data_IF_130537701463
#
_entry.id   IF_130537701463
#
_cell.length_a   1.000
_cell.length_b   1.000
_cell.length_c   1.000
_cell.angle_alpha   90.00
_cell.angle_beta   90.00
_cell.angle_gamma   90.00
#
_symmetry.space_group_name_H-M   'P 1'
#
loop_
_entity.id
_entity.type
_entity.pdbx_description
1 polymer ?
#
# COMPACT_ATOMS: atom_id res chain seq x y z
N UNK A 1 45.67 -35.08 13.76
CA UNK A 1 46.03 -35.65 12.12
C UNK A 1 44.92 -35.47 11.03
N UNK A 2 44.79 -35.63 10.03
CA UNK A 2 43.59 -34.91 9.38
C UNK A 2 42.17 -35.11 8.62
N UNK A 3 41.84 -34.66 7.90
CA UNK A 3 41.57 -34.75 6.67
C UNK A 3 40.00 -33.62 6.11
N UNK A 4 40.55 -32.85 5.37
CA UNK A 4 39.81 -31.97 4.71
C UNK A 4 38.67 -32.18 3.78
N UNK A 5 37.71 -31.27 3.90
CA UNK A 5 36.64 -30.82 2.36
C UNK A 5 36.47 -29.71 2.46
N UNK A 6 36.85 -29.07 1.44
CA UNK A 6 36.24 -27.23 1.07
C UNK A 6 35.31 -28.57 -0.29
N UNK A 7 34.46 -27.23 -0.27
CA UNK A 7 33.84 -27.04 -1.53
C UNK A 7 32.47 -26.52 -1.12
N UNK A 8 32.14 -25.18 -1.87
CA UNK A 8 32.25 -24.65 -3.07
C UNK A 8 31.14 -23.65 -3.28
N UNK A 9 31.58 -22.22 -3.38
CA UNK A 9 30.96 -21.14 -3.81
C UNK A 9 30.40 -20.99 -4.98
N UNK A 10 29.13 -20.79 -5.35
CA UNK A 10 28.20 -20.37 -6.41
C UNK A 10 27.62 -19.19 -6.70
N UNK A 11 28.66 -18.37 -7.23
CA UNK A 11 28.24 -17.30 -7.54
C UNK A 11 27.00 -17.38 -9.15
N UNK A 12 25.63 -16.83 -8.92
CA UNK A 12 25.06 -15.97 -10.23
C UNK A 12 24.71 -15.24 -10.43
N UNK A 13 25.38 -14.71 -10.74
CA UNK A 13 24.89 -13.07 -11.43
C UNK A 13 24.67 -13.65 -13.20
N UNK A 14 23.36 -12.87 -13.55
CA UNK A 14 22.76 -12.40 -14.88
C UNK A 14 21.40 -12.05 -14.43
N UNK A 15 20.84 -10.56 -14.34
CA UNK A 15 20.95 -9.75 -15.80
C UNK A 15 19.66 -9.81 -16.64
N UNK A 16 19.22 -8.37 -16.31
CA UNK A 16 18.51 -7.51 -17.41
C UNK A 16 16.79 -7.98 -18.07
N UNK A 17 15.83 -7.75 -18.01
CA UNK A 17 15.55 -6.55 -18.82
C UNK A 17 14.51 -5.82 -18.13
N UNK A 18 14.30 -4.53 -17.72
CA UNK A 18 13.55 -3.78 -17.93
C UNK A 18 12.78 -2.75 -19.03
N UNK A 19 11.77 -3.08 -19.75
CA UNK A 19 11.22 -2.92 -21.02
C UNK A 19 10.04 -1.77 -20.33
N UNK A 20 10.33 -0.58 -20.60
CA UNK A 20 10.09 0.88 -20.63
C UNK A 20 9.27 0.89 -22.22
N UNK A 21 7.73 0.92 -22.85
CA UNK A 21 7.39 1.47 -24.12
C UNK A 21 8.21 2.88 -23.96
N UNK A 22 8.33 2.93 -25.61
CA UNK A 22 8.68 3.98 -26.65
C UNK A 22 7.18 4.86 -26.45
N UNK A 23 7.09 6.21 -26.31
CA UNK A 23 6.29 6.95 -27.12
C UNK A 23 6.95 7.79 -28.01
N UNK A 24 6.70 7.38 -29.65
CA UNK A 24 6.86 8.03 -30.59
C UNK A 24 5.95 9.30 -30.72
N UNK A 25 6.11 10.63 -30.85
CA UNK A 25 6.08 11.68 -30.85
C UNK A 25 6.27 12.45 -32.35
N UNK A 26 6.26 11.47 -33.55
CA UNK A 26 6.14 12.18 -35.17
C UNK A 26 5.47 12.27 -35.38
N UNK A 27 5.30 13.09 -36.84
CA UNK A 27 4.55 13.15 -38.20
C UNK A 27 3.00 13.18 -37.94
N UNK A 28 2.30 14.62 -38.16
CA UNK A 28 2.06 14.84 -38.92
C UNK A 28 2.04 16.19 -40.21
N UNK A 29 2.59 15.78 -41.18
CA UNK A 29 3.28 16.76 -42.00
C UNK A 29 2.39 17.02 -42.78
N UNK A 30 2.45 18.29 -43.52
CA UNK A 30 1.38 19.11 -44.19
C UNK A 30 1.93 18.50 -45.50
N UNK A 31 1.03 18.35 -46.59
CA UNK A 31 1.29 18.13 -48.00
C UNK A 31 -0.14 19.21 -48.44
N UNK A 32 0.31 20.39 -49.05
CA UNK A 32 -0.29 20.95 -49.80
C UNK A 32 0.12 20.15 -51.36
N UNK A 33 -0.95 20.36 -52.04
CA UNK A 33 -1.01 20.02 -53.59
C UNK A 33 -1.76 21.53 -54.27
N UNK A 34 -0.93 21.81 -55.04
CA UNK A 34 -2.12 22.34 -56.08
C UNK A 34 -2.60 21.69 -57.61
N UNK A 35 -3.30 22.32 -57.95
CA UNK A 35 -3.63 22.21 -59.81
C UNK A 35 -5.05 23.25 -59.95
N UNK A 36 -4.30 23.90 -60.80
CA UNK A 36 -5.38 24.83 -61.64
C UNK A 36 -6.24 24.17 -62.52
N UNK A 37 -7.46 24.48 -62.75
CA UNK A 37 -7.68 24.29 -64.35
C UNK A 37 -8.92 25.33 -64.46
N UNK A 38 -8.96 26.46 -65.71
CA UNK A 38 -9.87 27.33 -66.35
C UNK A 38 -10.75 27.28 -66.79
N UNK A 39 -11.47 29.17 -67.12
CA UNK A 39 -12.06 29.01 -67.85
C UNK A 39 -13.48 29.86 -67.72
N UNK A 40 -14.36 30.70 -67.38
CA UNK A 40 -15.52 31.41 -68.53
C UNK A 40 -16.65 32.04 -68.16
N UNK A 41 -16.73 32.88 -67.74
CA UNK A 41 -18.04 33.84 -68.38
C UNK A 41 -19.33 34.00 -67.88
N UNK A 42 -19.83 34.92 -66.98
CA UNK A 42 -21.07 35.54 -67.01
C UNK A 42 -21.94 35.06 -66.46
N UNK A 43 -23.01 35.36 -65.03
CA UNK A 43 -23.96 37.02 -65.26
C UNK A 43 -24.36 36.72 -64.00
N UNK A 44 -24.78 37.87 -63.88
CA UNK A 44 -25.34 38.56 -62.40
C UNK A 44 -26.81 38.07 -61.79
N UNK A 45 -26.69 38.40 -60.73
CA UNK A 45 -28.09 38.18 -59.74
C UNK A 45 -28.01 37.61 -58.35
N UNK A 46 -27.63 37.98 -57.13
CA UNK A 46 -28.60 37.92 -55.84
C UNK A 46 -27.78 38.61 -55.20
N UNK A 47 -27.83 39.55 -54.38
CA UNK A 47 -27.43 39.80 -52.92
C UNK A 47 -27.73 38.51 -51.53
N UNK A 48 -26.50 38.16 -52.02
CA UNK A 48 -26.66 37.00 -50.61
C UNK A 48 -26.68 38.40 -49.54
N UNK A 49 -27.89 37.87 -48.54
CA UNK A 49 -28.09 38.64 -47.64
C UNK A 49 -26.91 37.45 -46.15
N UNK A 50 -25.71 37.91 -46.00
CA UNK A 50 -25.04 37.43 -45.11
C UNK A 50 -25.91 38.16 -43.85
N UNK A 51 -26.86 37.23 -43.41
CA UNK A 51 -27.49 36.78 -41.81
C UNK A 51 -26.30 36.88 -41.36
N UNK A 52 -25.25 38.10 -40.83
CA UNK A 52 -24.42 38.09 -39.82
C UNK A 52 -24.97 37.88 -38.91
N UNK A 53 -25.41 36.87 -38.31
CA UNK A 53 -25.75 36.49 -36.76
C UNK A 53 -24.78 36.07 -36.74
N UNK A 54 -24.22 37.09 -35.35
CA UNK A 54 -22.82 36.94 -34.81
C UNK A 54 -22.97 35.60 -33.81
N UNK A 55 -22.17 34.68 -34.31
CA UNK A 55 -22.32 33.80 -33.35
C UNK A 55 -21.92 33.54 -31.96
N UNK A 56 -22.61 34.79 -31.23
CA UNK A 56 -22.17 34.60 -29.71
C UNK A 56 -21.75 33.95 -28.95
N UNK A 57 -21.71 32.76 -29.13
CA UNK A 57 -21.77 31.53 -28.54
C UNK A 57 -19.94 31.65 -28.17
N UNK A 58 -19.16 31.96 -27.16
CA UNK A 58 -18.12 31.89 -26.95
C UNK A 58 -17.44 30.67 -27.01
N UNK A 59 -16.55 29.79 -27.20
CA UNK A 59 -15.99 28.71 -27.12
C UNK A 59 -15.75 28.40 -25.71
N UNK A 60 -16.92 27.86 -25.60
CA UNK A 60 -17.14 27.22 -24.38
C UNK A 60 -16.86 25.59 -23.74
N UNK A 61 -15.02 26.20 -24.40
CA UNK A 61 -14.02 24.76 -23.42
C UNK A 61 -14.19 24.55 -22.28
N UNK A 62 -13.68 23.35 -21.92
CA UNK A 62 -14.08 22.91 -20.23
C UNK A 62 -13.16 23.84 -19.68
N UNK A 63 -14.23 24.46 -18.04
CA UNK A 63 -13.25 25.54 -17.72
C UNK A 63 -12.64 24.89 -16.82
N UNK A 64 -11.17 24.45 -16.89
CA UNK A 64 -10.75 22.90 -16.08
C UNK A 64 -10.13 23.85 -14.82
N UNK A 65 -10.63 25.03 -14.32
CA UNK A 65 -10.75 25.70 -13.42
C UNK A 65 -11.64 25.79 -12.21
N UNK A 66 -12.69 25.59 -12.78
CA UNK A 66 -13.69 25.21 -12.14
C UNK A 66 -13.83 23.28 -12.22
N UNK A 67 -13.84 22.75 -13.09
CA UNK A 67 -13.33 21.05 -13.02
C UNK A 67 -12.50 21.24 -11.63
N UNK A 68 -11.43 21.37 -11.74
CA UNK A 68 -10.68 21.60 -10.80
C UNK A 68 -10.94 21.45 -9.17
N UNK A 69 -11.86 23.10 -9.14
CA UNK A 69 -12.07 23.41 -7.90
C UNK A 69 -13.47 22.53 -7.35
N UNK A 70 -13.83 21.30 -8.44
CA UNK A 70 -14.91 20.62 -8.10
C UNK A 70 -14.31 19.39 -7.84
N UNK A 71 -13.82 19.14 -8.44
CA UNK A 71 -12.69 17.89 -8.04
C UNK A 71 -11.85 17.68 -6.61
N UNK A 72 -11.06 19.35 -6.64
CA UNK A 72 -10.66 19.38 -5.19
C UNK A 72 -11.58 19.65 -3.71
N UNK A 73 -12.98 20.06 -4.08
CA UNK A 73 -14.03 19.62 -2.99
C UNK A 73 -14.72 18.08 -2.70
N UNK A 74 -14.61 17.70 -3.75
CA UNK A 74 -15.01 16.13 -3.67
C UNK A 74 -13.92 15.39 -2.98
N UNK A 75 -12.46 15.77 -2.96
CA UNK A 75 -11.25 14.88 -1.89
C UNK A 75 -11.52 15.71 -1.35
N UNK A 76 -11.84 16.74 -0.50
CA UNK A 76 -12.02 16.94 0.66
C UNK A 76 -13.27 16.17 1.50
N UNK A 77 -14.51 16.48 1.26
CA UNK A 77 -15.85 15.80 1.38
C UNK A 77 -15.52 14.16 1.48
N UNK A 78 -15.01 13.38 0.66
CA UNK A 78 -14.50 12.02 0.43
C UNK A 78 -13.15 12.00 1.76
N UNK A 79 -12.49 12.71 1.91
CA UNK A 79 -11.37 12.90 2.89
C UNK A 79 -12.39 12.44 4.59
N UNK A 80 -13.41 13.75 4.48
CA UNK A 80 -14.10 13.98 5.84
C UNK A 80 -14.82 12.93 6.47
N UNK A 81 -15.38 11.77 5.18
CA UNK A 81 -16.54 11.39 5.57
C UNK A 81 -15.55 9.91 5.61
N UNK A 82 -14.31 9.67 4.73
CA UNK A 82 -13.60 8.23 5.09
C UNK A 82 -13.02 8.22 6.44
N UNK A 83 -12.52 9.18 6.85
CA UNK A 83 -11.32 9.02 8.25
C UNK A 83 -12.31 8.51 9.28
N UNK A 84 -13.41 9.07 10.02
CA UNK A 84 -14.10 8.71 10.20
C UNK A 84 -14.67 7.40 10.48
N UNK A 85 -15.05 7.12 9.03
CA UNK A 85 -15.68 5.59 8.91
C UNK A 85 -14.72 4.70 9.13
N UNK A 86 -13.65 5.43 8.68
CA UNK A 86 -12.37 4.01 8.72
C UNK A 86 -11.81 4.00 10.49
N UNK A 87 -12.08 4.82 10.90
CA UNK A 87 -11.76 4.52 12.38
C UNK A 87 -12.58 4.16 13.08
N UNK A 88 -14.39 3.55 13.03
CA UNK A 88 -15.18 3.42 13.04
C UNK A 88 -14.77 2.04 13.09
N UNK A 89 -14.71 1.18 11.60
CA UNK A 89 -14.37 0.19 11.07
C UNK A 89 -12.96 -0.73 11.83
N UNK A 90 -11.81 0.35 12.18
CA UNK A 90 -10.79 -0.39 12.83
C UNK A 90 -11.39 -0.71 14.27
N UNK A 91 -12.13 -0.22 14.71
CA UNK A 91 -12.78 0.20 16.35
C UNK A 91 -13.62 -1.03 16.39
N UNK A 92 -14.44 -1.06 15.81
CA UNK A 92 -15.34 -2.43 15.45
C UNK A 92 -14.05 -3.67 14.84
N UNK A 93 -13.29 -4.16 14.65
CA UNK A 93 -12.93 -5.28 14.01
C UNK A 93 -11.87 -5.29 15.29
N UNK A 94 -11.25 -4.05 16.09
CA UNK A 94 -10.22 -4.46 17.03
C UNK A 94 -11.29 -4.98 18.27
N UNK A 95 -12.78 -5.06 18.61
CA UNK A 95 -14.06 -5.66 19.43
C UNK A 95 -13.76 -6.82 19.04
N UNK A 96 -13.98 -7.20 17.92
CA UNK A 96 -14.00 -8.62 17.63
C UNK A 96 -12.61 -9.53 17.72
N UNK A 97 -11.47 -8.71 17.58
CA UNK A 97 -10.49 -10.15 17.71
C UNK A 97 -10.02 -10.37 19.11
N UNK A 98 -9.63 -11.55 18.62
CA UNK A 98 -9.37 -12.76 19.99
C UNK A 98 -8.26 -12.24 20.73
N UNK A 99 -8.43 -12.27 21.86
CA UNK A 99 -7.29 -11.54 22.84
C UNK A 99 -6.20 -12.95 23.68
N UNK A 100 -5.29 -12.25 23.64
CA UNK A 100 -4.29 -13.67 24.72
C UNK A 100 -3.84 -13.02 25.36
N UNK A 101 -2.97 -13.60 26.11
CA UNK A 101 -2.49 -13.58 27.48
C UNK A 101 -1.49 -12.26 27.64
N UNK A 102 -1.28 -11.59 26.64
CA UNK A 102 -0.32 -10.34 26.68
C UNK A 102 -1.45 -8.96 26.07
N UNK A 103 -2.65 -9.28 26.39
CA UNK A 103 -3.94 -8.19 25.94
C UNK A 103 -3.86 -8.41 24.18
N UNK A 104 -2.87 -8.78 23.42
CA UNK A 104 -2.42 -8.80 22.23
C UNK A 104 -3.53 -9.12 21.41
N UNK A 105 -3.55 -8.97 19.97
CA UNK A 105 -4.56 -9.67 18.94
C UNK A 105 -4.29 -11.13 18.46
N UNK A 106 -4.90 -11.80 18.91
CA UNK A 106 -4.22 -13.60 18.56
C UNK A 106 -4.79 -13.88 16.74
N UNK A 107 -4.14 -14.44 16.55
CA UNK A 107 -4.24 -15.13 14.56
C UNK A 107 -3.71 -16.36 14.85
N UNK A 108 -4.64 -17.49 14.03
CA UNK A 108 -3.80 -18.87 13.65
C UNK A 108 -3.42 -18.82 12.57
N UNK A 109 -1.50 -19.28 12.17
CA UNK A 109 -1.25 -19.05 10.87
C UNK A 109 -0.74 -20.41 10.96
N UNK A 110 -0.42 -20.72 9.49
CA UNK A 110 0.82 -21.83 9.11
C UNK A 110 2.18 -21.52 9.25
N UNK A 111 3.14 -22.44 10.73
CA UNK A 111 4.38 -21.82 10.40
C UNK A 111 4.70 -23.42 9.97
N UNK A 112 5.76 -23.73 8.51
CA UNK A 112 6.11 -24.52 8.85
C UNK A 112 4.98 -25.85 8.35
N UNK A 113 4.11 -25.89 7.99
CA UNK A 113 3.37 -26.89 7.59
C UNK A 113 2.29 -26.87 9.05
N UNK A 114 2.76 -26.56 10.32
CA UNK A 114 2.45 -26.49 11.40
C UNK A 114 1.23 -25.36 12.29
N UNK A 115 -0.25 -25.54 12.61
CA UNK A 115 -0.72 -24.25 12.81
C UNK A 115 -0.35 -23.92 14.24
N UNK A 116 -0.17 -22.37 14.06
CA UNK A 116 0.40 -21.50 15.41
C UNK A 116 -0.39 -20.61 15.95
N UNK A 117 -0.71 -20.52 16.85
CA UNK A 117 -1.36 -19.16 17.30
C UNK A 117 -0.48 -18.57 17.75
N UNK A 118 -0.31 -16.80 16.85
CA UNK A 118 0.55 -15.69 17.28
C UNK A 118 -0.06 -14.79 17.83
N UNK A 119 0.63 -14.04 19.09
CA UNK A 119 -0.44 -13.10 19.70
C UNK A 119 0.94 -11.78 19.46
N UNK A 120 -0.04 -11.02 19.04
CA UNK A 120 0.81 -9.39 18.79
C UNK A 120 0.48 -8.93 20.24
N UNK A 121 1.12 -8.90 21.07
CA UNK A 121 0.76 -8.40 22.30
C UNK A 121 2.10 -6.91 22.59
N UNK A 122 1.76 -6.73 23.86
CA UNK A 122 1.73 -5.12 24.37
C UNK A 122 2.99 -5.50 25.74
N UNK A 123 4.16 -5.50 25.44
CA UNK A 123 5.06 -5.42 27.13
C UNK A 123 5.24 -3.98 26.88
N UNK A 124 4.14 -3.27 27.95
CA UNK A 124 4.73 -1.48 27.89
C UNK A 124 3.77 -1.05 26.68
N UNK A 125 4.75 0.11 26.45
CA UNK A 125 4.38 0.25 25.50
C UNK A 125 5.34 -0.17 24.07
N UNK A 126 5.58 -1.61 24.28
CA UNK A 126 6.16 -1.88 23.29
C UNK A 126 5.43 -3.07 22.85
N UNK A 127 5.58 -3.20 21.12
CA UNK A 127 5.35 -4.91 20.49
C UNK A 127 5.68 -5.82 21.46
N UNK A 128 5.46 -7.02 21.26
CA UNK A 128 6.42 -8.44 21.69
C UNK A 128 4.95 -9.10 20.92
N UNK A 129 5.98 -10.32 20.23
CA UNK A 129 4.96 -11.50 19.95
C UNK A 129 5.30 -12.71 20.75
N UNK A 130 4.10 -13.51 21.16
CA UNK A 130 4.13 -14.41 21.76
C UNK A 130 3.34 -15.79 20.66
N UNK A 131 3.82 -17.16 20.88
CA UNK A 131 3.79 -18.24 20.16
C UNK A 131 3.07 -18.84 20.83
N UNK A 132 2.63 -19.95 20.29
CA UNK A 132 1.88 -21.83 20.81
C UNK A 132 1.19 -22.17 19.99
N UNK A 133 2.10 -23.40 19.21
CA UNK A 133 2.84 -23.71 20.27
C UNK A 133 4.19 -23.01 20.01
N UNK A 134 5.21 -23.05 20.81
CA UNK A 134 6.54 -22.47 20.85
C UNK A 134 7.14 -22.76 19.12
N UNK A 135 7.97 -21.77 18.58
CA UNK A 135 8.42 -21.60 17.28
C UNK A 135 9.80 -22.49 17.35
N UNK A 136 10.18 -23.54 16.37
CA UNK A 136 11.03 -24.21 16.30
C UNK A 136 12.41 -23.40 16.86
N UNK A 137 13.62 -24.16 17.53
CA UNK A 137 14.55 -23.22 18.17
C UNK A 137 15.55 -22.56 17.17
N UNK A 138 15.63 -21.53 16.99
CA UNK A 138 16.61 -20.94 16.24
C UNK A 138 15.79 -19.63 15.48
N UNK A 139 14.32 -20.16 15.56
CA UNK A 139 13.87 -18.93 15.06
C UNK A 139 13.44 -17.56 15.36
N UNK A 140 14.12 -16.66 14.28
CA UNK A 140 14.32 -15.22 14.26
C UNK A 140 13.34 -14.59 13.79
N UNK A 141 12.22 -13.70 14.38
CA UNK A 141 11.45 -13.33 14.36
C UNK A 141 11.76 -11.56 13.96
N UNK A 142 11.48 -10.89 12.83
CA UNK A 142 11.87 -9.70 12.99
C UNK A 142 9.62 -9.04 12.31
N UNK A 143 9.83 -7.86 12.82
CA UNK A 143 8.41 -7.07 12.59
C UNK A 143 8.23 -5.75 12.07
N UNK A 144 7.86 -5.51 11.21
CA UNK A 144 8.01 -3.80 10.41
C UNK A 144 6.12 -3.60 10.39
N UNK A 145 6.62 -2.55 10.82
CA UNK A 145 5.55 -1.30 11.15
C UNK A 145 6.21 -0.04 10.57
N UNK A 146 5.89 0.95 11.14
CA UNK A 146 5.52 2.95 10.68
C UNK A 146 7.47 3.05 11.17
N UNK A 147 7.86 2.47 12.45
CA UNK A 147 8.93 2.61 12.59
C UNK A 147 10.26 1.50 12.37
N UNK A 148 9.89 0.52 11.44
CA UNK A 148 10.70 0.29 10.52
C UNK A 148 10.84 -1.02 10.31
N UNK A 149 11.62 -2.40 10.17
CA UNK A 149 12.00 -3.17 10.78
C UNK A 149 12.66 -3.59 11.95
N UNK A 150 12.48 -4.53 12.72
CA UNK A 150 12.97 -4.78 13.97
C UNK A 150 13.01 -6.42 13.81
N UNK A 151 14.06 -6.92 14.08
CA UNK A 151 14.30 -7.99 14.49
C UNK A 151 14.19 -8.72 16.10
N UNK A 152 13.31 -9.31 16.39
CA UNK A 152 12.24 -9.35 17.69
C UNK A 152 13.66 -10.37 18.71
N UNK A 153 14.32 -10.01 19.64
CA UNK A 153 14.88 -11.13 20.49
C UNK A 153 14.08 -11.91 21.27
N UNK A 154 14.29 -13.27 21.38
CA UNK A 154 13.88 -14.31 22.19
C UNK A 154 13.64 -14.02 23.94
N UNK A 155 13.05 -13.64 24.20
CA UNK A 155 13.08 -13.54 25.92
C UNK A 155 12.35 -14.74 26.82
N UNK A 156 13.82 -15.75 27.14
CA UNK A 156 13.24 -17.01 27.97
C UNK A 156 12.91 -16.81 29.09
N UNK A 157 12.90 -15.78 30.08
CA UNK A 157 12.13 -15.57 31.03
C UNK A 157 10.43 -15.56 31.43
N UNK A 158 10.18 -14.54 29.67
CA UNK A 158 8.56 -14.25 29.77
C UNK A 158 8.09 -15.66 28.76
N UNK A 159 9.36 -15.78 27.96
CA UNK A 159 8.38 -16.45 26.81
C UNK A 159 7.89 -16.25 25.22
N UNK A 160 8.21 -15.67 25.25
CA UNK A 160 8.54 -14.08 23.90
C UNK A 160 9.62 -13.32 23.02
N UNK A 161 8.76 -13.02 21.90
CA UNK A 161 10.04 -12.61 20.98
C UNK A 161 9.35 -11.11 21.28
N UNK A 162 10.62 -10.06 21.30
CA UNK A 162 10.57 -8.64 21.47
C UNK A 162 11.29 -8.87 23.07
N UNK A 163 10.49 -7.37 23.89
CA UNK A 163 9.77 -6.30 22.86
C UNK A 163 10.44 -5.59 21.63
N UNK A 164 10.04 -4.89 20.69
CA UNK A 164 10.95 -3.72 19.92
C UNK A 164 10.93 -2.79 20.99
N UNK A 165 12.26 -1.97 20.22
CA UNK A 165 12.77 -0.92 20.41
C UNK A 165 12.39 0.28 20.60
N UNK A 166 11.65 0.16 19.37
CA UNK A 166 10.17 1.73 18.73
C UNK A 166 9.67 1.29 20.06
N UNK A 167 9.31 2.57 20.56
CA UNK A 167 7.95 2.89 21.69
C UNK A 167 6.44 3.19 20.71
N UNK A 168 5.76 2.52 21.31
CA UNK A 168 4.54 2.69 20.43
C UNK A 168 3.34 2.83 21.56
N UNK A 169 1.93 3.80 20.87
CA UNK A 169 0.91 4.03 21.61
C UNK A 169 0.16 2.33 21.95
N UNK A 170 0.41 1.53 23.10
CA UNK A 170 -0.39 0.12 23.09
C UNK A 170 -1.78 0.41 22.64
N UNK A 171 -2.97 1.71 23.02
CA UNK A 171 -4.06 1.55 22.74
C UNK A 171 -4.12 1.91 21.34
N UNK A 172 -3.24 2.15 20.47
CA UNK A 172 -3.24 2.67 18.63
C UNK A 172 -3.18 1.27 18.31
N UNK A 173 -3.99 1.19 16.92
CA UNK A 173 -4.05 0.18 15.90
C UNK A 173 -3.12 0.34 15.38
N UNK A 174 -2.28 -0.69 15.10
CA UNK A 174 -1.16 -0.78 14.56
C UNK A 174 -1.15 -1.57 13.24
N UNK A 175 -0.55 -1.40 11.85
CA UNK A 175 -0.85 -2.66 11.07
C UNK A 175 0.99 -3.08 10.50
N UNK A 176 1.41 -4.21 10.81
CA UNK A 176 2.39 -4.51 11.02
C UNK A 176 2.55 -5.88 10.00
N UNK A 177 4.25 -5.75 9.25
CA UNK A 177 4.43 -7.38 8.79
C UNK A 177 5.33 -7.98 9.78
N UNK A 178 4.86 -9.38 9.57
CA UNK A 178 5.87 -10.47 10.36
C UNK A 178 6.78 -11.44 9.41
N UNK A 179 7.53 -11.60 9.82
CA UNK A 179 8.53 -12.72 9.07
C UNK A 179 8.77 -13.25 10.16
N UNK A 180 8.96 -14.87 9.84
CA UNK A 180 9.62 -16.10 11.13
C UNK A 180 10.27 -16.71 9.63
N UNK A 181 11.75 -16.75 10.30
CA UNK A 181 12.93 -17.85 9.71
C UNK A 181 13.39 -18.68 10.23
N UNK A 182 14.04 -20.02 10.02
CA UNK A 182 14.81 -20.56 10.75
C UNK A 182 15.75 -20.69 9.91
N UNK A 183 17.01 -20.78 10.18
CA UNK A 183 18.20 -20.90 9.41
C UNK A 183 18.54 -20.52 8.49
N UNK A 184 17.53 -19.25 7.65
CA UNK A 184 17.62 -18.08 6.64
C UNK A 184 16.61 -18.72 5.95
N UNK A 185 15.96 -19.93 6.49
CA UNK A 185 14.44 -20.39 5.46
C UNK A 185 13.29 -19.30 6.28
N UNK A 186 12.74 -19.08 5.00
CA UNK A 186 11.42 -17.92 5.40
C UNK A 186 10.35 -19.19 6.07
N UNK A 187 9.80 -19.59 7.37
CA UNK A 187 8.98 -20.39 7.53
C UNK A 187 7.44 -19.85 7.73
N UNK A 188 7.03 -18.32 7.67
CA UNK A 188 5.79 -17.92 7.58
C UNK A 188 5.94 -16.41 7.39
N UNK A 189 5.52 -15.40 6.38
CA UNK A 189 5.62 -14.49 6.53
C UNK A 189 3.64 -13.78 6.53
N UNK A 190 3.52 -12.49 7.25
CA UNK A 190 2.28 -12.16 6.74
C UNK A 190 1.82 -10.65 7.34
N UNK A 191 0.81 -9.61 7.02
CA UNK A 191 0.29 -8.65 7.52
C UNK A 191 -0.53 -8.62 8.41
N UNK A 192 -0.65 -8.38 9.82
CA UNK A 192 -1.74 -8.22 11.10
C UNK A 192 -1.85 -7.04 11.27
N UNK A 193 -3.02 -6.84 12.29
CA UNK A 193 -3.07 -5.52 13.09
C UNK A 193 -2.41 -5.92 14.25
N UNK A 194 -1.41 -5.18 14.86
CA UNK A 194 -1.19 -5.11 16.32
C UNK A 194 -2.31 -4.18 17.00
N UNK A 195 -3.63 -4.92 17.64
CA UNK A 195 -4.99 -3.93 17.80
C UNK A 195 -4.58 -3.48 18.56
N UNK A 196 -5.15 -2.43 19.12
CA UNK A 196 -4.78 -1.31 20.33
C UNK A 196 -5.45 -2.22 21.60
N UNK A 197 -4.61 -2.31 23.12
CA UNK A 197 -5.75 -2.34 24.01
C UNK A 197 -6.56 -1.54 24.42
N UNK A 198 -8.04 -2.40 24.73
CA UNK A 198 -8.95 -2.00 24.93
C UNK A 198 -9.04 -1.15 26.11
N UNK A 199 -9.51 0.44 26.18
CA UNK A 199 -9.84 1.01 27.36
C UNK A 199 -11.14 0.70 27.52
N UNK A 200 -11.21 0.34 28.88
CA UNK A 200 -12.69 -0.19 29.41
C UNK A 200 -13.15 1.24 30.33
N UNK A 201 -14.01 2.25 29.22
CA UNK A 201 -14.64 3.76 29.63
C UNK A 201 -16.26 3.22 29.30
N UNK A 202 -16.39 1.97 30.58
CA UNK A 202 -18.18 2.42 30.19
C UNK A 202 -18.62 3.39 30.55
N UNK A 203 -18.94 4.38 30.07
CA UNK A 203 -19.94 5.12 30.52
C UNK A 203 -21.16 4.49 30.76
N UNK A 204 -21.49 4.92 32.47
CA UNK A 204 -22.46 4.29 33.06
C UNK A 204 -23.81 5.99 33.13
#
# INVERSE_FOLDING_TARGET
MPLTRRGQAATYRNSIASKAPDVDFDAVRLTQSSSEHSHAMTSPSAPYVSSDNPNLIPPSGPNWRLIGAVIAALCIIGATISIPAYEAWQSAESAHAERGKMNGAVYTVEVDGEPVKIELGWAGNHLALLADPELPPGAVVTVKGDFGPETLPWNAEYQFFGPTQAEMNPFSHHKVSIRIENDGQLLWSGKRWAWGVPTGHHHH
#
